data_IF_401324540832
#
_entry.id   IF_401324540832
#
_cell.length_a   1.000
_cell.length_b   1.000
_cell.length_c   1.000
_cell.angle_alpha   90.00
_cell.angle_beta   90.00
_cell.angle_gamma   90.00
#
_symmetry.space_group_name_H-M   'P 1'
#
loop_
_entity.id
_entity.type
_entity.pdbx_description
1 polymer ?
#
# COMPACT_ATOMS: atom_id res chain seq x y z
N UNK A 1 11.20 -23.63 -3.78
CA UNK A 1 10.98 -24.61 -4.63
C UNK A 1 9.23 -24.45 -5.17
N UNK A 2 8.90 -23.18 -6.43
CA UNK A 2 8.17 -23.00 -6.81
C UNK A 2 7.67 -23.72 -7.67
N UNK A 3 6.24 -24.43 -7.26
CA UNK A 3 5.75 -25.49 -7.97
C UNK A 3 5.40 -25.17 -9.65
N UNK A 4 5.78 -25.90 -10.58
CA UNK A 4 5.02 -25.82 -11.47
C UNK A 4 3.88 -26.11 -12.20
N UNK A 5 2.90 -25.25 -11.30
CA UNK A 5 1.16 -25.62 -11.77
C UNK A 5 1.26 -25.41 -13.14
N UNK A 6 0.74 -25.80 -13.92
CA UNK A 6 0.40 -24.95 -15.37
C UNK A 6 -1.09 -24.44 -14.59
N UNK A 7 -0.58 -22.84 -14.76
CA UNK A 7 -1.48 -22.22 -14.35
C UNK A 7 -2.89 -22.29 -15.62
N UNK A 8 -3.85 -23.01 -15.78
CA UNK A 8 -4.95 -22.75 -16.21
C UNK A 8 -5.30 -21.64 -16.51
N UNK A 9 -5.21 -21.24 -17.54
CA UNK A 9 -5.55 -19.44 -18.29
C UNK A 9 -7.11 -19.74 -18.46
N UNK A 10 -8.16 -18.77 -17.92
CA UNK A 10 -9.22 -18.71 -17.67
C UNK A 10 -9.54 -17.54 -18.69
N UNK A 11 -10.51 -17.07 -19.80
CA UNK A 11 -10.55 -15.69 -20.10
C UNK A 11 -11.41 -15.52 -19.15
N UNK A 12 -11.38 -14.15 -18.76
CA UNK A 12 -12.69 -13.05 -17.55
C UNK A 12 -13.28 -12.22 -18.74
N UNK A 13 -14.76 -12.15 -18.97
CA UNK A 13 -14.84 -10.77 -19.36
C UNK A 13 -14.94 -9.59 -18.50
N UNK A 14 -14.43 -8.26 -18.59
CA UNK A 14 -14.36 -7.74 -17.56
C UNK A 14 -15.49 -6.35 -18.45
N UNK A 15 -16.09 -5.26 -18.57
CA UNK A 15 -17.21 -4.36 -18.55
C UNK A 15 -16.37 -3.41 -18.89
N UNK A 16 -16.94 -2.34 -19.39
CA UNK A 16 -16.50 -0.88 -19.17
C UNK A 16 -16.13 -0.49 -18.15
N UNK A 17 -15.24 0.28 -17.22
CA UNK A 17 -15.20 0.31 -15.73
C UNK A 17 -13.70 1.40 -16.14
N UNK A 18 -14.14 2.54 -14.91
CA UNK A 18 -12.98 3.80 -14.91
C UNK A 18 -12.36 3.16 -13.27
N UNK A 19 -10.95 3.43 -13.13
CA UNK A 19 -10.36 2.90 -12.04
C UNK A 19 -9.47 4.20 -11.97
N UNK A 20 -9.03 4.81 -10.83
CA UNK A 20 -8.08 5.66 -10.30
C UNK A 20 -6.42 5.01 -11.05
N UNK A 21 -6.23 6.20 -12.00
CA UNK A 21 -4.40 6.08 -11.87
C UNK A 21 -3.56 6.18 -10.48
N UNK A 22 -3.91 6.34 -9.82
CA UNK A 22 -3.16 6.89 -8.31
C UNK A 22 -3.70 5.94 -7.47
N UNK A 23 -3.07 5.49 -6.14
CA UNK A 23 -3.90 4.96 -4.68
C UNK A 23 -4.16 6.34 -3.70
N UNK A 24 -5.06 6.36 -2.96
CA UNK A 24 -6.28 6.86 -2.52
C UNK A 24 -4.84 7.62 -1.38
N UNK A 25 -4.64 9.06 -1.59
CA UNK A 25 -3.97 9.89 -0.77
C UNK A 25 -4.26 10.12 0.59
N UNK A 26 -3.18 9.97 1.26
CA UNK A 26 -3.61 10.89 3.43
C UNK A 26 -4.60 11.94 2.99
N UNK A 27 -4.47 12.74 1.77
CA UNK A 27 -5.05 14.04 1.80
C UNK A 27 -6.44 13.57 1.36
N UNK A 28 -6.53 13.20 0.60
CA UNK A 28 -8.03 12.34 0.30
C UNK A 28 -8.83 11.60 1.18
N UNK A 29 -7.79 10.98 2.11
CA UNK A 29 -8.86 10.44 3.25
C UNK A 29 -8.52 11.28 4.22
N UNK A 30 -8.17 12.45 4.59
CA UNK A 30 -8.37 13.17 5.66
C UNK A 30 -9.87 13.94 5.28
N UNK A 31 -9.73 14.85 4.05
CA UNK A 31 -11.18 14.85 3.73
C UNK A 31 -12.26 14.14 3.76
N UNK A 32 -12.19 12.58 3.72
CA UNK A 32 -13.42 11.76 3.74
C UNK A 32 -13.71 11.93 5.29
N UNK A 33 -12.04 11.90 6.23
CA UNK A 33 -12.95 11.91 7.78
C UNK A 33 -13.44 13.23 8.03
N UNK A 34 -12.47 14.27 7.77
CA UNK A 34 -12.97 15.55 7.74
C UNK A 34 -14.72 15.62 7.94
N UNK A 35 -15.23 15.28 6.76
CA UNK A 35 -16.63 15.33 6.30
C UNK A 35 -18.11 14.08 6.89
N UNK A 36 -17.22 13.02 7.43
CA UNK A 36 -18.06 12.35 7.84
C UNK A 36 -17.67 11.50 9.69
N UNK A 37 -16.76 12.50 10.69
CA UNK A 37 -15.80 12.58 11.55
C UNK A 37 -15.84 10.57 11.39
N UNK A 38 -15.45 9.89 10.39
CA UNK A 38 -15.21 8.44 10.19
C UNK A 38 -13.97 7.86 11.29
N UNK A 39 -13.83 6.63 12.03
CA UNK A 39 -13.43 6.93 12.92
C UNK A 39 -12.84 5.13 12.33
N UNK A 40 -11.58 4.77 11.80
CA UNK A 40 -10.62 3.98 11.63
C UNK A 40 -10.85 2.76 12.18
N UNK A 41 -10.81 1.38 11.86
CA UNK A 41 -10.54 0.53 12.54
C UNK A 41 -9.04 0.36 13.43
N UNK A 42 -8.06 0.67 12.56
CA UNK A 42 -7.04 0.84 13.53
C UNK A 42 -6.83 2.12 14.58
N UNK A 43 -7.88 3.16 14.51
CA UNK A 43 -8.15 3.72 15.69
C UNK A 43 -9.29 2.74 16.78
N UNK A 44 -10.03 2.58 16.13
CA UNK A 44 -10.93 1.73 17.38
C UNK A 44 -9.96 0.61 18.08
N UNK A 45 -9.40 0.26 17.31
CA UNK A 45 -8.24 -1.08 17.98
C UNK A 45 -6.95 -0.29 19.35
N UNK A 46 -6.78 0.86 18.60
CA UNK A 46 -6.02 1.49 19.41
C UNK A 46 -4.76 1.28 18.63
N UNK A 47 -3.84 0.82 17.97
CA UNK A 47 -2.97 -0.08 16.97
C UNK A 47 -3.01 -0.07 15.94
N UNK A 48 -1.93 -0.45 14.85
CA UNK A 48 -2.03 -0.54 14.18
C UNK A 48 -0.54 -1.70 13.79
N UNK A 49 -0.27 -2.34 12.25
CA UNK A 49 1.01 -3.08 12.47
C UNK A 49 2.08 -1.76 11.53
N UNK A 50 3.20 -1.76 12.17
CA UNK A 50 4.55 -0.82 11.20
C UNK A 50 5.49 -1.92 10.90
N UNK A 51 6.17 -1.33 10.00
CA UNK A 51 7.57 -2.09 9.68
C UNK A 51 8.27 -1.91 10.88
N UNK A 52 9.52 -2.58 11.38
CA UNK A 52 10.04 -2.33 12.13
C UNK A 52 11.37 -1.04 11.97
N UNK A 53 11.57 -1.11 10.95
CA UNK A 53 12.25 0.11 10.53
C UNK A 53 11.79 1.44 10.44
N UNK A 54 10.56 1.60 10.71
CA UNK A 54 10.07 3.03 10.44
C UNK A 54 9.63 3.39 11.94
N UNK A 55 9.65 2.56 12.93
CA UNK A 55 10.05 2.66 14.39
C UNK A 55 10.89 2.78 15.10
N UNK A 56 11.20 4.18 16.03
CA UNK A 56 12.04 4.72 16.59
C UNK A 56 12.60 4.27 18.06
N UNK A 57 11.78 3.61 18.13
CA UNK A 57 11.59 3.32 19.95
C UNK A 57 12.30 1.47 19.83
N UNK A 58 13.02 1.38 20.90
CA UNK A 58 14.14 0.35 21.32
C UNK A 58 13.39 -0.62 21.49
N UNK A 59 12.06 -0.91 22.39
CA UNK A 59 11.50 -1.54 23.25
C UNK A 59 10.21 -1.86 22.63
N UNK A 60 10.79 -2.93 21.36
CA UNK A 60 9.66 -3.66 20.77
C UNK A 60 9.01 -4.86 21.47
N UNK A 61 7.00 -4.28 21.74
CA UNK A 61 6.54 -5.28 22.68
C UNK A 61 5.92 -6.63 22.21
N UNK A 62 5.65 -6.18 20.92
CA UNK A 62 5.13 -7.14 20.51
C UNK A 62 5.26 -7.28 18.55
N UNK A 63 5.74 -8.66 18.36
CA UNK A 63 6.61 -8.87 16.90
C UNK A 63 5.39 -10.00 15.96
N UNK A 64 4.73 -9.88 15.57
CA UNK A 64 4.93 -10.84 14.53
C UNK A 64 5.09 -12.21 14.48
N UNK A 65 4.87 -13.36 15.43
CA UNK A 65 5.70 -14.79 14.86
C UNK A 65 6.48 -14.65 13.90
N UNK A 66 6.30 -14.96 12.81
CA UNK A 66 6.14 -15.40 11.50
C UNK A 66 6.98 -14.14 10.62
N UNK A 67 6.59 -13.27 11.01
CA UNK A 67 7.19 -12.34 10.51
C UNK A 67 7.32 -10.85 11.05
N UNK A 68 8.67 -11.23 11.89
CA UNK A 68 8.99 -10.44 13.02
C UNK A 68 9.37 -9.18 12.68
N UNK A 69 9.28 -8.81 11.32
CA UNK A 69 9.68 -7.44 11.06
C UNK A 69 8.38 -6.39 10.75
N UNK A 70 7.12 -7.22 11.56
CA UNK A 70 6.19 -6.43 11.77
C UNK A 70 6.04 -6.23 13.14
N UNK A 71 5.70 -5.30 13.25
CA UNK A 71 5.41 -5.18 15.04
C UNK A 71 4.32 -3.91 14.86
N UNK A 72 3.66 -4.62 16.16
CA UNK A 72 2.11 -3.75 16.83
C UNK A 72 2.38 -2.85 17.41
N UNK A 73 2.36 -1.70 17.03
CA UNK A 73 2.50 -0.55 17.31
C UNK A 73 1.28 0.66 17.92
N UNK A 74 1.10 1.25 18.86
CA UNK A 74 0.26 1.74 19.71
C UNK A 74 0.07 3.20 18.81
N UNK A 75 -1.24 3.49 18.66
CA UNK A 75 -1.42 5.06 17.95
C UNK A 75 -0.88 5.06 16.40
N UNK A 76 -0.84 3.75 15.67
CA UNK A 76 -0.40 3.83 14.22
C UNK A 76 -1.31 4.09 13.58
N UNK A 77 -1.93 4.97 13.12
CA UNK A 77 -2.86 5.04 12.49
C UNK A 77 -2.89 6.35 10.94
N UNK A 78 -3.84 6.02 10.52
CA UNK A 78 -3.48 6.74 8.87
C UNK A 78 -3.21 8.17 9.09
N UNK A 79 -3.07 8.84 10.00
CA UNK A 79 -2.79 10.00 10.04
C UNK A 79 -1.64 10.23 10.78
N UNK A 80 -0.91 9.21 11.66
CA UNK A 80 -0.30 9.11 12.50
C UNK A 80 0.66 7.76 12.05
N UNK A 81 1.41 7.58 11.09
CA UNK A 81 1.66 6.07 10.34
C UNK A 81 2.98 5.69 11.38
N UNK A 82 3.59 6.32 12.18
CA UNK A 82 4.45 5.48 12.53
C UNK A 82 4.05 5.76 14.39
N UNK A 83 2.71 6.24 14.72
CA UNK A 83 2.35 6.04 16.05
C UNK A 83 2.73 7.75 16.94
N UNK A 84 4.12 7.95 16.58
CA UNK A 84 4.45 8.92 17.70
C UNK A 84 4.49 10.32 16.86
N UNK A 85 5.03 10.85 15.83
CA UNK A 85 5.06 12.50 15.57
C UNK A 85 5.06 12.94 14.05
N UNK A 86 4.90 12.00 13.33
CA UNK A 86 4.92 12.14 11.75
C UNK A 86 3.80 13.50 11.30
N UNK A 87 4.47 14.73 11.08
CA UNK A 87 3.83 15.58 10.54
C UNK A 87 2.99 15.29 9.95
N UNK A 88 1.21 14.96 9.59
CA UNK A 88 0.59 14.29 8.29
C UNK A 88 1.14 15.16 6.70
N UNK A 89 1.35 16.43 7.46
CA UNK A 89 1.11 17.14 6.05
C UNK A 89 2.16 17.45 5.73
N UNK A 90 3.20 16.25 5.66
CA UNK A 90 4.57 15.57 5.19
C UNK A 90 4.23 14.99 4.12
N UNK A 91 3.45 13.98 4.31
CA UNK A 91 2.59 12.82 3.68
C UNK A 91 1.23 13.37 2.97
N UNK A 92 0.60 14.42 2.99
CA UNK A 92 -0.54 14.74 2.40
C UNK A 92 -0.51 13.85 0.78
N UNK A 93 0.51 13.87 0.03
CA UNK A 93 0.49 13.03 -1.27
C UNK A 93 0.99 12.22 -1.31
N UNK A 94 0.96 11.13 -0.39
CA UNK A 94 1.84 10.06 -0.13
C UNK A 94 0.23 8.93 0.19
N UNK A 95 0.27 7.81 -0.85
CA UNK A 95 -0.90 6.62 0.02
C UNK A 95 -1.47 6.73 1.08
N UNK A 96 -2.45 6.38 1.79
CA UNK A 96 -3.07 6.46 2.86
C UNK A 96 -2.89 4.65 2.93
N UNK A 97 -2.09 4.51 4.83
CA UNK A 97 -1.87 3.03 5.57
C UNK A 97 -2.69 2.91 6.59
N UNK A 98 -2.76 2.05 7.20
CA UNK A 98 -3.29 1.83 8.15
C UNK A 98 -4.73 1.83 8.34
N UNK A 99 -4.99 1.62 7.10
CA UNK A 99 -6.58 1.13 6.57
C UNK A 99 -7.04 -0.14 6.72
N UNK A 100 -8.37 -0.41 6.99
CA UNK A 100 -8.85 -1.99 6.71
C UNK A 100 -9.53 -2.02 5.63
N UNK A 101 -9.82 -3.09 4.97
CA UNK A 101 -10.77 -3.55 3.60
C UNK A 101 -12.57 -2.66 3.88
N UNK A 102 -12.60 -2.31 5.62
CA UNK A 102 -14.24 -1.67 5.45
C UNK A 102 -13.81 -0.25 5.92
N UNK A 103 -12.39 0.19 6.15
CA UNK A 103 -11.89 1.72 5.78
C UNK A 103 -11.89 2.07 4.72
N UNK A 104 -11.42 1.13 3.91
CA UNK A 104 -11.56 1.41 2.10
C UNK A 104 -13.22 1.66 1.61
N UNK A 105 -13.95 0.42 1.71
CA UNK A 105 -15.27 0.73 1.82
C UNK A 105 -15.70 2.15 2.57
N UNK A 106 -16.02 2.16 3.08
CA UNK A 106 -16.50 3.94 3.81
C UNK A 106 -15.93 4.77 2.80
N UNK A 107 -14.20 4.85 2.54
CA UNK A 107 -13.87 5.80 2.11
C UNK A 107 -14.80 5.79 0.46
N UNK A 108 -14.67 4.34 0.04
CA UNK A 108 -15.51 3.98 -1.49
C UNK A 108 -16.95 4.77 -1.46
N UNK A 109 -17.68 4.52 -0.53
CA UNK A 109 -19.42 4.80 -0.16
C UNK A 109 -19.11 6.66 -0.14
N UNK A 110 -18.28 7.03 0.70
CA UNK A 110 -18.26 8.48 0.69
C UNK A 110 -17.60 9.43 -0.53
N UNK A 111 -17.09 8.80 -1.57
CA UNK A 111 -16.66 8.99 -2.64
C UNK A 111 -17.66 8.71 -4.31
N UNK A 112 -18.51 7.97 -3.51
CA UNK A 112 -19.54 7.30 -4.63
C UNK A 112 -18.74 6.91 -5.20
N UNK A 113 -17.94 5.78 -5.13
CA UNK A 113 -16.97 4.90 -5.80
C UNK A 113 -16.97 3.34 -5.19
N UNK A 114 -16.24 2.54 -6.00
CA UNK A 114 -15.89 1.32 -5.32
C UNK A 114 -15.01 0.70 -5.30
N UNK A 115 -14.63 -0.10 -4.07
CA UNK A 115 -13.06 -1.27 -4.49
C UNK A 115 -13.16 -1.40 -5.90
N UNK A 116 -11.96 -1.93 -7.01
CA UNK A 116 -12.28 -2.98 -7.82
C UNK A 116 -12.26 -4.44 -7.66
N UNK A 117 -11.99 -4.86 -8.40
CA UNK A 117 -12.47 -6.44 -8.53
C UNK A 117 -11.28 -6.63 -8.70
N UNK A 118 -11.09 -7.93 -8.06
CA UNK A 118 -9.32 -8.62 -8.97
C UNK A 118 -9.34 -8.53 -10.46
N UNK A 119 -9.94 -8.73 -10.96
CA UNK A 119 -9.85 -9.19 -12.82
C UNK A 119 -9.85 -7.51 -13.21
N UNK A 120 -10.67 -6.26 -12.74
CA UNK A 120 -10.63 -5.10 -12.92
C UNK A 120 -9.16 -4.32 -12.67
N UNK A 121 -8.74 -4.68 -11.66
CA UNK A 121 -7.24 -4.44 -10.44
C UNK A 121 -6.13 -5.25 -11.94
N UNK A 122 -6.04 -6.35 -12.34
CA UNK A 122 -5.10 -7.21 -12.48
C UNK A 122 -5.18 -6.52 -14.62
N UNK A 123 -6.68 -6.56 -15.03
CA UNK A 123 -6.72 -5.85 -16.07
C UNK A 123 -6.23 -4.66 -16.25
N UNK A 124 -6.42 -3.14 -15.34
CA UNK A 124 -5.44 -2.00 -15.59
C UNK A 124 -3.59 -2.35 -14.73
N UNK A 125 -3.57 -3.09 -14.26
CA UNK A 125 -2.05 -3.27 -13.87
C UNK A 125 -1.42 -3.56 -15.32
N UNK A 126 -2.41 -4.32 -15.79
CA UNK A 126 -1.29 -5.06 -17.56
C UNK A 126 -1.31 -3.93 -18.38
N UNK A 127 -2.42 -2.78 -17.95
CA UNK A 127 -1.96 -1.68 -19.41
C UNK A 127 -2.24 -2.19 -20.33
N UNK A 128 -2.69 -3.57 -21.17
CA UNK A 128 -2.66 -4.01 -22.65
C UNK A 128 -1.60 -5.26 -22.84
N UNK A 129 -0.40 -4.90 -21.38
CA UNK A 129 0.63 -6.12 -21.80
C UNK A 129 0.47 -7.48 -21.70
N UNK A 130 0.26 -8.52 -22.08
CA UNK A 130 0.31 -9.38 -21.89
C UNK A 130 1.24 -10.47 -21.50
N UNK A 131 0.73 -11.23 -21.05
CA UNK A 131 1.83 -12.38 -20.07
C UNK A 131 3.42 -11.71 -20.01
N UNK A 132 3.66 -10.71 -19.19
CA UNK A 132 4.53 -10.22 -19.02
C UNK A 132 4.81 -10.29 -17.50
N UNK A 133 5.94 -10.43 -16.93
CA UNK A 133 6.83 -10.65 -16.00
C UNK A 133 5.94 -9.20 -14.78
N UNK A 134 6.57 -7.99 -15.30
CA UNK A 134 5.74 -6.80 -14.64
C UNK A 134 4.99 -5.93 -15.26
N UNK A 135 4.05 -5.00 -14.62
CA UNK A 135 3.41 -3.92 -15.28
C UNK A 135 3.80 -3.44 -16.20
N UNK A 136 5.11 -3.25 -16.29
CA UNK A 136 5.91 -2.45 -17.42
C UNK A 136 6.84 -3.34 -18.52
N UNK A 137 6.69 -4.56 -18.64
CA UNK A 137 7.59 -5.04 -19.47
C UNK A 137 8.10 -6.93 -18.94
N UNK A 138 8.87 -7.20 -19.29
CA UNK A 138 9.79 -8.51 -18.56
C UNK A 138 11.25 -8.07 -17.96
N UNK A 139 11.95 -6.51 -18.37
CA UNK A 139 12.99 -6.46 -17.53
C UNK A 139 12.35 -5.98 -15.96
N UNK A 140 13.45 -6.16 -15.08
CA UNK A 140 13.25 -5.40 -13.65
C UNK A 140 13.55 -4.00 -13.93
N UNK A 141 14.41 -3.88 -14.54
CA UNK A 141 14.93 -2.39 -14.50
C UNK A 141 15.10 -1.99 -16.33
N UNK A 142 14.46 -0.61 -16.25
CA UNK A 142 14.28 -0.22 -17.45
C UNK A 142 14.82 1.03 -17.74
N UNK A 143 16.07 0.98 -18.42
CA UNK A 143 17.18 1.51 -18.23
C UNK A 143 17.76 2.01 -17.41
N UNK A 144 18.01 1.13 -16.39
CA UNK A 144 18.73 0.76 -15.69
C UNK A 144 17.91 1.46 -14.12
N UNK A 145 16.75 1.79 -14.03
CA UNK A 145 16.26 2.28 -13.15
C UNK A 145 14.83 1.56 -12.92
N UNK A 146 14.42 1.49 -11.56
CA UNK A 146 13.37 0.46 -10.56
C UNK A 146 12.41 1.25 -11.11
N UNK A 147 11.03 0.60 -11.33
CA UNK A 147 9.89 1.25 -11.88
C UNK A 147 8.33 1.12 -10.70
N UNK A 148 9.29 0.97 -10.06
CA UNK A 148 8.02 0.60 -8.34
C UNK A 148 8.62 0.93 -7.20
N UNK A 149 8.32 1.38 -6.09
CA UNK A 149 8.75 1.69 -4.94
C UNK A 149 8.48 0.21 -4.06
N UNK A 150 9.89 -0.72 -4.00
CA UNK A 150 9.80 -1.55 -3.90
C UNK A 150 11.06 -1.79 -2.35
N UNK A 151 10.99 -2.82 -1.14
CA UNK A 151 12.36 -2.98 -0.73
C UNK A 151 13.41 -3.61 -1.31
N UNK A 152 14.68 -2.63 -1.37
CA UNK A 152 15.92 -3.16 -2.41
C UNK A 152 16.92 -3.41 -1.43
N UNK A 153 17.80 -4.47 -1.50
CA UNK A 153 18.72 -5.08 -0.34
C UNK A 153 18.48 -6.37 0.14
N UNK A 154 18.76 -6.28 1.21
CA UNK A 154 18.76 -7.59 2.14
C UNK A 154 17.65 -7.26 3.22
N UNK A 155 16.52 -8.13 2.62
CA UNK A 155 15.19 -8.18 3.25
C UNK A 155 15.84 -8.94 4.45
N UNK A 156 15.21 -8.33 5.54
CA UNK A 156 14.05 -6.97 6.06
C UNK A 156 15.44 -6.50 6.73
N UNK A 157 16.43 -6.22 7.02
CA UNK A 157 17.41 -5.52 7.22
C UNK A 157 18.34 -4.50 7.17
N UNK A 158 18.34 -3.95 5.45
CA UNK A 158 19.16 -3.54 4.71
C UNK A 158 18.05 -3.08 3.66
N UNK A 159 17.63 -2.37 3.49
CA UNK A 159 17.01 -1.01 2.25
C UNK A 159 17.87 -0.34 1.71
N UNK A 160 18.37 -0.22 0.89
CA UNK A 160 19.03 0.59 -0.09
C UNK A 160 18.45 1.73 -0.88
N UNK A 161 17.44 1.77 -0.51
CA UNK A 161 16.15 2.92 -1.61
C UNK A 161 17.01 2.98 -2.59
N UNK A 162 16.84 2.64 -3.62
CA UNK A 162 17.96 2.59 -4.94
C UNK A 162 16.47 3.86 -5.78
N UNK A 163 16.09 3.29 -4.98
CA UNK A 163 14.41 4.00 -5.65
C UNK A 163 14.06 5.33 -5.67
N UNK A 164 14.74 5.62 -4.35
CA UNK A 164 14.83 7.12 -3.51
C UNK A 164 14.06 7.25 -2.34
N UNK A 165 13.46 6.28 -1.90
CA UNK A 165 12.23 6.40 -1.31
C UNK A 165 12.54 4.93 -0.32
N UNK A 166 12.45 5.48 1.13
CA UNK A 166 12.10 4.18 2.09
C UNK A 166 11.34 3.54 2.54
N UNK A 167 10.43 4.36 2.09
CA UNK A 167 9.12 4.22 2.88
C UNK A 167 8.42 4.06 1.51
N UNK A 168 7.15 4.82 1.90
CA UNK A 168 5.88 4.98 0.85
C UNK A 168 6.47 6.44 0.11
N UNK A 169 6.49 6.40 -1.17
CA UNK A 169 6.67 7.21 -2.09
C UNK A 169 5.45 8.30 -2.08
N UNK A 170 5.53 9.45 -2.60
CA UNK A 170 4.37 10.40 -3.22
C UNK A 170 3.50 10.08 -4.38
N UNK A 171 1.76 9.86 -4.52
CA UNK A 171 1.81 8.96 -5.94
C UNK A 171 2.00 9.35 -6.96
N UNK A 172 2.18 10.72 -7.05
CA UNK A 172 2.99 11.22 -8.17
C UNK A 172 4.10 11.60 -8.62
N UNK A 173 4.86 10.61 -8.15
CA UNK A 173 5.96 10.14 -8.78
C UNK A 173 6.65 8.92 -9.40
#
# INVERSE_FOLDING_TARGET
LFGTGRSIREFIYVDDFSISAKCITVGEFARFVEDTKYRTEAETFGWSFCFFDQIQDSDYPEVVKEASWWVKTERAFWNLPDGHNVAIKNFLKHPVTHVSWNDANAFCKWSKTRLPTEAEWEYAARGGLEQKIFPWGDEFLVEGKINCNIFQGKFPSDNTSEDGFRFTAPVDC
#
